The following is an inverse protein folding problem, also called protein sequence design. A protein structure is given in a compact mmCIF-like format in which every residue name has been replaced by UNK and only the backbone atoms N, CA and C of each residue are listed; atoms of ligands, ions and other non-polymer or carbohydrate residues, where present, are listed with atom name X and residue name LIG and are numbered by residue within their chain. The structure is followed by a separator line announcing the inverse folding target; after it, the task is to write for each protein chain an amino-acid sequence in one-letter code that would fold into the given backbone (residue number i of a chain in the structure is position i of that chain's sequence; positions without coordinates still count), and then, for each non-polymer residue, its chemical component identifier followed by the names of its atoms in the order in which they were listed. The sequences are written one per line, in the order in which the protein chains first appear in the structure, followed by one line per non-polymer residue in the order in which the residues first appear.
data_IF_082035957823
#
_entry.id   IF_082035957823
#
_cell.length_a   1.000
_cell.length_b   1.000
_cell.length_c   1.000
_cell.angle_alpha   90.00
_cell.angle_beta   90.00
_cell.angle_gamma   90.00
#
_symmetry.space_group_name_H-M   'P 1'
#
loop_
_entity.id
_entity.type
_entity.pdbx_description
1 polymer ?
#
# COMPACT_ATOMS: atom_id res chain seq x y z
N UNK A 1 -2.78 -0.89 27.84
CA UNK A 1 -3.64 -1.61 26.21
C UNK A 1 -5.18 -0.82 26.68
N UNK A 2 -6.11 -0.12 25.96
CA UNK A 2 -7.20 0.41 26.01
C UNK A 2 -8.02 -0.41 24.98
N UNK A 3 -8.36 -1.59 25.54
CA UNK A 3 -9.24 -3.16 25.35
C UNK A 3 -10.45 -2.21 24.18
N UNK A 4 -11.05 -1.71 24.47
CA UNK A 4 -11.96 -0.87 23.59
C UNK A 4 -11.71 -0.81 22.08
N UNK A 5 -10.42 -0.43 22.02
CA UNK A 5 -10.23 0.00 20.42
C UNK A 5 -9.18 -1.34 19.60
N UNK A 6 -9.07 -2.56 20.51
CA UNK A 6 -8.45 -3.51 20.00
C UNK A 6 -8.75 -4.04 18.54
N UNK A 7 -9.88 -4.13 18.64
CA UNK A 7 -10.83 -4.37 17.00
C UNK A 7 -10.08 -3.44 15.94
N UNK A 8 -9.96 -2.05 16.34
CA UNK A 8 -9.22 -0.98 15.60
C UNK A 8 -7.92 -1.48 15.12
N UNK A 9 -7.26 -2.23 15.85
CA UNK A 9 -6.01 -2.30 16.08
C UNK A 9 -5.30 -3.88 14.83
N UNK A 10 -6.56 -4.43 14.73
CA UNK A 10 -6.60 -5.68 14.23
C UNK A 10 -6.71 -5.75 13.09
N UNK A 11 -7.86 -4.17 12.87
CA UNK A 11 -8.03 -3.65 11.07
C UNK A 11 -7.00 -3.50 10.53
N UNK A 12 -6.24 -2.65 11.19
CA UNK A 12 -5.21 -1.55 10.85
C UNK A 12 -4.05 -2.39 10.73
N UNK A 13 -3.94 -4.02 11.20
CA UNK A 13 -2.48 -4.82 11.01
C UNK A 13 -3.29 -6.15 9.82
N UNK A 14 -4.87 -5.61 9.36
CA UNK A 14 -5.49 -6.75 8.30
C UNK A 14 -4.75 -5.16 7.39
N UNK A 15 -5.22 -4.14 7.11
CA UNK A 15 -4.93 -3.44 6.03
C UNK A 15 -3.40 -2.93 5.49
N UNK A 16 -2.40 -3.27 6.83
CA UNK A 16 -0.93 -3.46 6.14
C UNK A 16 -0.48 -5.35 5.55
N UNK A 17 -1.17 -6.00 5.93
CA UNK A 17 -1.22 -7.56 5.32
C UNK A 17 -1.72 -6.90 4.08
N UNK A 18 -2.76 -6.30 3.54
CA UNK A 18 -3.55 -6.23 2.16
C UNK A 18 -2.26 -5.14 1.26
N UNK A 19 -1.84 -4.24 2.47
CA UNK A 19 -0.67 -3.51 1.84
C UNK A 19 0.51 -4.07 1.48
N UNK A 20 1.12 -4.89 1.67
CA UNK A 20 2.15 -6.09 1.68
C UNK A 20 1.68 -6.75 0.44
N UNK A 21 0.48 -7.48 0.24
CA UNK A 21 0.30 -7.99 -0.95
C UNK A 21 0.56 -6.78 -2.09
N UNK A 22 0.09 -5.51 -1.95
CA UNK A 22 -0.04 -4.83 -3.23
C UNK A 22 1.59 -3.83 -3.65
N UNK A 23 2.37 -3.63 -2.55
CA UNK A 23 3.38 -3.44 -2.31
C UNK A 23 4.64 -4.29 -3.50
N UNK A 24 4.45 -5.62 -2.94
CA UNK A 24 5.13 -6.99 -3.64
C UNK A 24 5.02 -7.79 -4.78
N UNK A 25 3.45 -7.37 -5.20
CA UNK A 25 2.46 -7.88 -6.07
C UNK A 25 3.99 -8.00 -7.65
N UNK A 26 4.24 -6.69 -7.55
CA UNK A 26 4.64 -6.23 -8.87
C UNK A 26 6.54 -6.29 -8.62
N UNK A 27 6.76 -7.16 -7.91
CA UNK A 27 7.80 -7.81 -7.37
C UNK A 27 8.50 -9.19 -7.76
N UNK A 28 7.27 -9.69 -7.86
CA UNK A 28 7.13 -10.79 -8.17
C UNK A 28 7.86 -11.34 -9.56
N UNK A 29 8.25 -12.37 -9.89
CA UNK A 29 8.28 -12.77 -11.37
C UNK A 29 7.73 -13.69 -12.16
N UNK A 30 7.07 -14.05 -12.16
CA UNK A 30 5.96 -14.71 -12.55
C UNK A 30 4.59 -13.53 -12.94
N UNK A 31 4.32 -12.61 -12.13
CA UNK A 31 3.55 -11.18 -12.25
C UNK A 31 4.52 -10.52 -12.94
N UNK A 32 5.63 -10.46 -13.01
CA UNK A 32 5.85 -9.12 -14.13
C UNK A 32 6.38 -10.35 -15.45
N UNK A 33 6.24 -11.07 -15.72
CA UNK A 33 6.54 -12.03 -16.95
C UNK A 33 4.58 -11.72 -17.41
N UNK A 34 4.31 -11.97 -17.30
CA UNK A 34 2.80 -12.35 -16.97
C UNK A 34 2.21 -10.77 -17.40
N UNK A 35 2.72 -9.71 -17.08
CA UNK A 35 2.22 -8.45 -16.91
C UNK A 35 2.91 -7.80 -18.56
N UNK A 36 4.11 -8.31 -18.59
CA UNK A 36 4.99 -7.68 -19.46
C UNK A 36 4.41 -8.33 -21.20
N UNK A 37 3.75 -9.85 -20.66
CA UNK A 37 3.12 -10.37 -22.21
C UNK A 37 1.77 -9.40 -22.17
N UNK A 38 0.96 -9.37 -20.95
CA UNK A 38 -0.32 -8.86 -21.23
C UNK A 38 -0.30 -7.01 -21.86
N UNK A 39 0.85 -6.49 -21.49
CA UNK A 39 0.53 -5.01 -21.78
C UNK A 39 1.59 -4.92 -23.11
N UNK A 40 2.23 -6.64 -24.06
CA UNK A 40 3.66 -6.27 -24.85
C UNK A 40 4.41 -5.09 -24.68
N UNK A 41 4.88 -4.82 -23.36
CA UNK A 41 6.17 -4.45 -22.69
C UNK A 41 7.35 -5.30 -22.16
N UNK A 42 8.25 -4.87 -22.12
CA UNK A 42 9.50 -5.57 -21.82
C UNK A 42 9.58 -5.57 -19.79
N UNK A 43 9.70 -7.23 -19.47
CA UNK A 43 9.95 -6.80 -17.89
C UNK A 43 10.67 -5.81 -16.74
N UNK A 44 11.29 -5.24 -17.54
CA UNK A 44 12.21 -3.97 -17.27
C UNK A 44 10.83 -2.98 -16.82
N UNK A 45 10.44 -2.74 -18.13
CA UNK A 45 8.66 -1.34 -17.75
C UNK A 45 7.91 -1.85 -16.84
N UNK A 46 7.84 -2.87 -16.08
CA UNK A 46 7.38 -3.38 -14.73
C UNK A 46 7.88 -2.83 -13.67
N UNK A 47 9.27 -2.72 -13.65
CA UNK A 47 10.09 -2.31 -12.51
C UNK A 47 9.97 -0.99 -12.62
N UNK A 48 9.54 0.37 -13.72
CA UNK A 48 9.38 1.60 -13.74
C UNK A 48 8.03 1.43 -13.10
N UNK A 49 7.02 0.58 -12.90
CA UNK A 49 5.74 0.96 -11.81
C UNK A 49 5.93 0.76 -10.58
N UNK A 50 6.72 -0.39 -10.43
CA UNK A 50 7.00 -0.27 -9.03
C UNK A 50 7.89 1.15 -8.62
N UNK A 51 8.60 1.36 -9.07
CA UNK A 51 9.25 2.71 -9.09
C UNK A 51 8.26 4.04 -8.83
N UNK A 52 7.17 4.17 -9.49
CA UNK A 52 6.20 4.85 -9.42
C UNK A 52 5.33 5.03 -8.30
N UNK A 53 5.69 3.81 -7.84
CA UNK A 53 5.26 3.74 -6.46
C UNK A 53 5.81 4.79 -5.26
N UNK A 54 7.17 4.32 -5.18
CA UNK A 54 8.10 4.98 -5.04
C UNK A 54 7.93 6.36 -4.96
N UNK A 55 7.83 7.18 -6.24
CA UNK A 55 7.73 8.18 -6.51
C UNK A 55 6.35 8.83 -6.03
N UNK A 56 5.61 8.63 -5.81
CA UNK A 56 4.09 8.93 -4.71
C UNK A 56 4.01 9.00 -3.98
N UNK A 57 5.08 8.34 -3.22
CA UNK A 57 5.16 8.07 -1.56
C UNK A 57 5.96 8.97 -1.49
N UNK A 58 6.95 9.58 -2.19
CA UNK A 58 8.20 10.79 -2.42
C UNK A 58 7.40 11.86 -2.14
N UNK A 59 6.57 11.91 -2.96
CA UNK A 59 5.40 13.47 -3.17
C UNK A 59 4.35 13.62 -2.40
N UNK A 60 3.78 12.97 -1.94
CA UNK A 60 3.07 12.59 -0.68
C UNK A 60 3.22 12.68 0.74
N UNK A 61 4.69 12.50 0.95
CA UNK A 61 5.05 12.62 2.53
C UNK A 61 5.08 13.63 3.58
N UNK A 62 6.06 15.07 2.67
CA UNK A 62 5.96 16.17 3.30
C UNK A 62 4.54 16.90 3.60
N UNK A 63 3.68 16.44 2.83
CA UNK A 63 2.18 16.76 2.92
C UNK A 63 1.35 15.76 4.02
N UNK A 64 1.47 14.47 3.99
CA UNK A 64 0.67 13.36 4.64
C UNK A 64 0.49 13.35 6.26
N UNK A 65 2.00 13.40 6.85
CA UNK A 65 2.36 13.99 8.18
C UNK A 65 1.20 15.08 8.47
N UNK A 66 1.95 16.16 8.06
CA UNK A 66 0.78 17.46 8.64
C UNK A 66 -0.52 17.48 8.68
N UNK A 67 -0.77 16.48 7.23
CA UNK A 67 -2.51 16.49 6.99
C UNK A 67 -3.23 15.56 8.30
N UNK A 68 -2.60 14.60 8.39
CA UNK A 68 -2.95 13.21 9.42
C UNK A 68 -2.93 13.83 10.43
N UNK A 69 -1.80 14.89 11.18
CA UNK A 69 -1.86 15.68 12.27
C UNK A 69 -3.36 16.46 12.56
N UNK A 70 -3.08 17.55 11.71
CA UNK A 70 -4.81 18.58 11.54
C UNK A 70 -5.93 17.23 11.50
N UNK A 71 -6.16 16.73 10.66
CA UNK A 71 -7.10 16.13 10.32
C UNK A 71 -7.49 14.93 11.39
N UNK A 72 -6.70 14.36 11.86
CA UNK A 72 -7.00 13.13 12.49
C UNK A 72 -6.62 12.27 12.17
N UNK A 73 -5.91 10.92 12.70
CA UNK A 73 -5.53 9.82 11.88
C UNK A 73 -6.38 8.69 11.59
N UNK A 74 -7.90 9.05 11.80
CA UNK A 74 -9.23 8.11 11.38
C UNK A 74 -9.41 8.98 9.67
N UNK A 75 -8.71 10.11 9.42
CA UNK A 75 -9.28 10.67 8.48
C UNK A 75 -8.09 10.50 7.14
N UNK A 76 -7.11 10.59 7.80
CA UNK A 76 -5.64 9.72 7.08
C UNK A 76 -5.87 8.99 6.73
N UNK A 77 -5.75 7.36 7.73
CA UNK A 77 -5.99 6.17 7.09
C UNK A 77 -6.99 5.77 6.54
N UNK A 78 -8.47 6.59 6.42
CA UNK A 78 -9.87 6.23 5.39
C UNK A 78 -9.46 6.76 3.94
N UNK A 79 -8.29 8.24 4.27
CA UNK A 79 -8.02 8.53 2.36
C UNK A 79 -6.81 7.54 2.28
N UNK A 80 -5.99 7.18 2.71
CA UNK A 80 -4.74 5.97 2.22
C UNK A 80 -5.98 4.86 1.91
N UNK A 81 -6.59 4.49 2.64
CA UNK A 81 -7.31 3.03 2.29
C UNK A 81 -8.34 2.98 1.06
N UNK A 82 -8.87 4.39 0.85
CA UNK A 82 -9.69 4.39 -0.44
C UNK A 82 -8.82 4.63 -1.38
N UNK A 83 -7.93 5.48 -1.20
CA UNK A 83 -6.65 5.78 -2.60
C UNK A 83 -5.96 4.40 -3.02
N UNK A 84 -5.64 3.30 -1.85
CA UNK A 84 -5.23 2.36 -2.77
C UNK A 84 -5.97 1.07 -2.85
N UNK A 85 -7.47 1.54 -2.73
CA UNK A 85 -8.50 0.53 -3.08
C UNK A 85 -8.52 0.91 -4.29
N UNK A 86 -8.83 2.59 -5.04
CA UNK A 86 -8.60 2.66 -6.29
C UNK A 86 -6.78 2.27 -7.08
N UNK A 87 -5.88 2.45 -6.24
CA UNK A 87 -4.93 1.59 -6.68
C UNK A 87 -5.12 -0.03 -7.34
N UNK A 88 -5.53 -0.44 -6.51
CA UNK A 88 -5.77 -2.09 -6.51
C UNK A 88 -6.32 -2.57 -7.52
N UNK A 89 -8.12 -1.57 -7.64
CA UNK A 89 -9.14 -1.92 -8.68
C UNK A 89 -8.43 -1.18 -9.97
N UNK A 90 -7.46 -0.54 -9.71
CA UNK A 90 -6.83 0.31 -11.14
C UNK A 90 -5.83 -0.35 -11.95
N UNK A 91 -5.05 -1.56 -10.96
CA UNK A 91 -4.21 -2.79 -11.38
C UNK A 91 -4.80 -3.75 -12.07
N UNK A 92 -6.01 -3.96 -11.68
CA UNK A 92 -7.25 -5.19 -12.34
C UNK A 92 -7.77 -4.76 -13.65
N UNK A 93 -7.85 -3.53 -13.37
CA UNK A 93 -9.15 -2.44 -15.02
C UNK A 93 -7.24 -2.45 -15.84
N UNK A 94 -6.30 -2.22 -15.43
CA UNK A 94 -5.05 -1.95 -16.32
C UNK A 94 -4.81 -3.43 -16.49
N UNK A 95 -4.82 -4.40 -16.22
CA UNK A 95 -4.50 -6.04 -16.67
C UNK A 95 -5.71 -6.15 -17.79
N UNK A 96 -6.75 -6.00 -17.35
CA UNK A 96 -7.95 -6.08 -18.56
C UNK A 96 -7.75 -5.36 -19.36
N UNK A 97 -7.32 -4.10 -20.12
CA UNK A 97 -7.00 -3.23 -20.94
C UNK A 97 -5.96 -3.70 -21.72
N UNK A 98 -5.21 -4.89 -21.43
CA UNK A 98 -3.88 -4.90 -22.16
C UNK A 98 -2.97 -4.45 -22.66
N UNK A 99 -2.95 -4.28 -24.03
CA UNK A 99 -2.20 -3.27 -24.87
C UNK A 99 -2.39 -2.64 -25.13
N UNK A 100 -3.83 -2.01 -25.21
CA UNK A 100 -4.81 -0.79 -25.10
C UNK A 100 -4.42 -0.17 -24.35
N UNK A 101 -3.23 0.58 -24.00
CA UNK A 101 -2.79 1.21 -22.66
C UNK A 101 -2.90 1.01 -21.12
N UNK A 102 -2.70 -0.42 -21.20
CA UNK A 102 -2.68 -1.38 -20.07
C UNK A 102 -2.00 -0.75 -18.67
N UNK A 103 -0.43 -0.81 -19.87
CA UNK A 103 1.15 0.29 -19.06
C UNK A 103 0.84 0.90 -18.06
N UNK A 104 0.00 2.21 -19.35
CA UNK A 104 -0.03 3.78 -18.65
C UNK A 104 -0.90 3.90 -17.66
N UNK A 105 -2.06 3.22 -17.39
CA UNK A 105 -3.49 3.14 -16.29
C UNK A 105 -2.49 2.48 -15.16
N UNK A 106 -1.84 1.66 -15.05
CA UNK A 106 -0.97 0.54 -14.22
C UNK A 106 -0.08 1.75 -13.50
N UNK A 107 0.89 2.48 -13.96
CA UNK A 107 1.51 3.47 -13.91
C UNK A 107 1.18 4.67 -13.22
N UNK A 108 0.12 5.44 -13.83
CA UNK A 108 -0.66 6.19 -12.73
C UNK A 108 -1.44 5.58 -11.62
N UNK A 109 -1.78 4.49 -11.77
CA UNK A 109 -2.19 4.25 -10.08
C UNK A 109 -1.29 3.79 -9.55
N UNK A 110 -0.21 3.32 -9.69
CA UNK A 110 1.07 2.72 -9.29
C UNK A 110 1.03 4.44 -8.47
N UNK A 111 1.44 5.55 -8.96
CA UNK A 111 1.53 6.72 -8.26
C UNK A 111 0.66 7.13 -7.38
N UNK A 112 -0.78 6.71 -7.69
CA UNK A 112 -1.80 6.76 -6.32
C UNK A 112 -1.72 6.09 -5.06
N UNK A 113 -1.48 4.59 -5.61
CA UNK A 113 -0.65 3.67 -4.77
C UNK A 113 0.61 4.29 -3.69
N UNK A 114 1.30 4.84 -4.06
CA UNK A 114 2.28 5.47 -3.25
C UNK A 114 1.90 6.48 -2.71
N UNK A 115 1.21 7.50 -3.12
CA UNK A 115 0.54 8.66 -2.27
C UNK A 115 -0.66 8.36 -0.69
N UNK A 116 -1.18 6.95 -1.39
CA UNK A 116 -2.20 6.03 -0.47
C UNK A 116 -0.93 5.23 0.65
N UNK A 117 0.00 4.99 0.38
CA UNK A 117 1.12 4.34 1.20
C UNK A 117 1.77 5.25 2.51
N UNK A 118 1.72 6.73 1.89
CA UNK A 118 2.35 7.75 3.13
C UNK A 118 1.02 8.18 3.77
N UNK A 119 -0.27 8.56 3.27
CA UNK A 119 -1.11 8.01 4.38
C UNK A 119 -1.67 7.45 4.97
N UNK A 120 -1.10 6.20 4.45
CA UNK A 120 -1.60 4.54 5.71
C UNK A 120 -0.77 5.13 6.84
N UNK A 121 1.18 5.29 6.58
CA UNK A 121 2.11 5.14 7.42
C UNK A 121 1.87 6.18 8.43
N UNK A 122 1.55 7.78 7.94
CA UNK A 122 0.71 8.62 8.84
C UNK A 122 -0.04 8.33 9.66
N UNK A 123 -1.03 7.58 9.10
CA UNK A 123 -2.41 7.37 9.67
C UNK A 123 -2.30 6.23 11.18
N UNK A 124 -1.59 4.77 10.02
CA UNK A 124 -2.00 3.89 11.38
C UNK A 124 -0.60 3.60 12.06
N UNK A 125 0.48 4.13 11.73
CA UNK A 125 1.60 3.76 13.12
C UNK A 125 1.30 4.34 14.33
N UNK A 126 1.00 5.72 13.86
CA UNK A 126 1.07 6.33 15.87
C UNK A 126 -0.68 6.05 16.35
N UNK A 127 -1.08 5.63 15.51
CA UNK A 127 -2.44 5.27 15.92
C UNK A 127 -2.70 3.81 16.69
N UNK A 128 -2.09 3.14 16.01
CA UNK A 128 -1.34 1.73 16.69
C UNK A 128 -0.19 1.79 17.81
N UNK A 129 0.52 2.62 17.55
CA UNK A 129 1.25 2.81 18.85
C UNK A 129 0.33 3.55 20.29
N UNK A 130 -0.53 4.35 19.82
CA UNK A 130 -1.45 4.99 21.20
C UNK A 130 -2.36 4.07 21.42
N UNK A 131 -2.89 3.60 20.67
CA UNK A 131 -3.67 2.08 21.33
C UNK A 131 -3.13 1.01 22.13
N UNK A 132 -1.85 0.63 21.72
CA UNK A 132 -1.35 -0.05 22.62
C UNK A 132 -0.28 0.51 22.98
N UNK A 133 -0.17 1.31 23.87
CA UNK A 133 0.50 2.50 24.50
C UNK A 133 1.82 2.02 25.90
N UNK A 134 0.95 1.00 25.75
CA UNK A 134 2.05 -0.29 26.84
C UNK A 134 3.17 -0.34 26.34
N UNK A 135 3.30 -0.79 25.16
CA UNK A 135 4.38 -1.64 24.15
C UNK A 135 4.34 -0.80 22.78
N UNK A 136 4.52 0.54 22.54
CA UNK A 136 4.49 0.85 21.30
C UNK A 136 5.18 0.42 20.51
N UNK A 137 6.49 0.33 20.80
CA UNK A 137 7.30 -0.49 19.81
C UNK A 137 7.02 -1.66 19.26
N UNK A 138 6.53 -2.47 20.37
CA UNK A 138 6.01 -3.89 19.74
C UNK A 138 4.52 -3.89 18.41
N UNK A 139 3.90 -2.46 19.17
CA UNK A 139 2.72 -2.41 18.50
C UNK A 139 2.88 -1.76 16.82
N UNK A 140 4.27 -1.38 16.78
CA UNK A 140 4.54 -1.11 15.39
C UNK A 140 5.12 -2.36 15.06
N UNK A 141 5.79 -3.18 15.10
CA UNK A 141 6.78 -3.83 14.97
C UNK A 141 5.76 -5.03 14.40
N UNK A 142 4.44 -5.30 14.92
CA UNK A 142 3.29 -5.65 14.23
C UNK A 142 2.87 -5.45 13.29
N UNK A 143 2.83 -4.52 13.03
CA UNK A 143 2.29 -3.90 11.09
C UNK A 143 3.61 -4.54 9.82
N UNK A 144 4.54 -4.51 10.64
CA UNK A 144 5.95 -4.98 9.44
C UNK A 144 6.23 -6.84 9.39
N UNK A 145 5.52 -6.83 10.60
CA UNK A 145 4.64 -8.49 10.80
C UNK A 145 3.90 -9.37 9.83
N UNK A 146 2.92 -8.64 9.76
CA UNK A 146 2.15 -8.42 8.79
C UNK A 146 2.39 -8.79 7.32
N UNK A 147 3.04 -7.21 6.90
CA UNK A 147 3.57 -7.56 5.85
C UNK A 147 4.70 -8.37 5.27
N UNK A 148 5.55 -8.87 6.35
CA UNK A 148 6.21 -9.86 6.42
C UNK A 148 5.35 -10.80 5.59
N UNK A 149 4.19 -11.71 6.47
CA UNK A 149 3.49 -12.88 6.05
C UNK A 149 2.65 -12.49 4.62
N UNK A 150 2.39 -11.14 4.86
CA UNK A 150 1.80 -11.26 3.19
C UNK A 150 3.20 -11.18 2.20
N UNK A 151 4.16 -10.95 2.40
CA UNK A 151 4.97 -11.16 1.56
C UNK A 151 5.68 -12.66 1.42
N UNK A 152 5.69 -13.26 2.45
CA UNK A 152 5.99 -14.72 2.23
C UNK A 152 5.08 -16.10 1.93
N UNK A 153 3.30 -15.41 1.85
CA UNK A 153 2.56 -16.19 1.00
C UNK A 153 2.52 -15.97 -0.75
N UNK A 154 3.23 -14.96 -0.97
CA UNK A 154 2.86 -14.27 -2.28
C UNK A 154 3.15 -15.08 -3.14
N UNK A 155 4.57 -15.97 -2.95
CA UNK A 155 4.86 -16.76 -4.09
C UNK A 155 3.87 -18.35 -4.63
N UNK A 156 3.52 -18.50 -3.62
CA UNK A 156 2.57 -19.83 -3.35
C UNK A 156 1.43 -19.05 -3.96
#
# INVERSE_FOLDING_TARGET
MNKKYLPSALIMYLNYFIHGVGCSILGQAVIKEALAAAWGVEAMAITAISAALGLGRLIALPFAGPLSDKLGRRISTAIGSASYAVYLIGLAFAFSAGQNGGYQIAYVCAIIGGISNSFLDTGIYPAVAEIISSAPGVATMGIKFFIAIAQMLLPF
#
